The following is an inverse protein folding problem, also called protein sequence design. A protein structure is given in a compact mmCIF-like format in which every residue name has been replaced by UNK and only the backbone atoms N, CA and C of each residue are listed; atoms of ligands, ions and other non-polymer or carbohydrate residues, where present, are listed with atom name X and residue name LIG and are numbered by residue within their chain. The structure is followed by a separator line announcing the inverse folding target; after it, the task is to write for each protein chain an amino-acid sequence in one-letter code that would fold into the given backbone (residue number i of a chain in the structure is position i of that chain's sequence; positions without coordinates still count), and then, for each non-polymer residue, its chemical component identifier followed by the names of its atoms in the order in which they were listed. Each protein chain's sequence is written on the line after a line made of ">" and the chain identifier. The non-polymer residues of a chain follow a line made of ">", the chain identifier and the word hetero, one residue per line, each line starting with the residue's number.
data_IF_712559085348
#
_entry.id   IF_712559085348
#
_cell.length_a   1.000
_cell.length_b   1.000
_cell.length_c   1.000
_cell.angle_alpha   90.00
_cell.angle_beta   90.00
_cell.angle_gamma   90.00
#
_symmetry.space_group_name_H-M   'P 1'
#
loop_
_entity.id
_entity.type
_entity.pdbx_description
1 polymer ?
#
# COMPACT_ATOMS: atom_id res chain seq x y z
N UNK A 1 67.97 21.53 24.79
CA UNK A 1 67.01 22.80 24.55
C UNK A 1 66.49 22.73 23.33
N UNK A 2 65.40 22.98 22.82
CA UNK A 2 64.90 22.94 21.58
C UNK A 2 63.41 21.59 21.54
N UNK A 3 62.25 21.84 21.30
CA UNK A 3 61.52 23.28 21.75
C UNK A 3 60.21 22.59 21.21
N UNK A 4 59.07 23.17 22.03
CA UNK A 4 57.56 22.08 22.71
C UNK A 4 56.72 22.26 21.12
N UNK A 5 55.69 21.69 21.48
CA UNK A 5 54.38 21.62 20.53
C UNK A 5 53.72 22.51 20.90
N UNK A 6 52.85 23.01 19.76
CA UNK A 6 51.56 23.81 19.85
C UNK A 6 50.79 22.92 19.02
N UNK A 7 49.54 22.75 19.54
CA UNK A 7 48.27 21.77 18.67
C UNK A 7 47.66 23.36 17.92
N UNK A 8 46.63 22.66 16.47
CA UNK A 8 45.62 23.20 16.61
C UNK A 8 44.70 22.30 15.91
N UNK A 9 43.83 22.04 16.69
CA UNK A 9 42.66 21.35 16.16
C UNK A 9 41.52 21.94 15.22
N UNK A 10 41.47 21.12 14.41
CA UNK A 10 40.78 21.91 13.34
C UNK A 10 39.52 21.13 13.51
N UNK A 11 38.49 22.33 13.98
CA UNK A 11 37.53 22.26 14.67
C UNK A 11 36.19 22.29 13.01
N UNK A 12 35.98 20.99 12.47
CA UNK A 12 34.97 21.03 11.78
C UNK A 12 33.99 20.72 11.96
N UNK A 13 32.82 21.92 12.15
CA UNK A 13 31.78 22.37 12.29
C UNK A 13 31.05 22.00 10.98
N UNK A 14 30.29 20.61 11.27
CA UNK A 14 29.73 19.61 11.13
C UNK A 14 28.12 20.14 10.84
N UNK A 15 27.78 20.91 9.87
CA UNK A 15 26.57 21.20 9.51
C UNK A 15 25.73 20.60 9.05
N UNK A 16 24.98 19.60 9.82
CA UNK A 16 23.52 18.73 10.04
C UNK A 16 22.80 19.08 9.46
N UNK A 17 22.72 18.84 8.05
CA UNK A 17 21.60 19.41 7.01
C UNK A 17 20.24 18.55 7.61
N UNK A 18 19.40 19.21 8.28
CA UNK A 18 18.63 18.21 8.38
C UNK A 18 16.73 18.16 7.25
N UNK A 19 17.11 17.13 6.58
CA UNK A 19 16.41 17.16 5.15
C UNK A 19 14.86 17.20 6.31
N UNK A 20 14.00 18.13 5.70
CA UNK A 20 12.83 17.62 5.97
C UNK A 20 12.03 16.28 5.58
N UNK A 21 11.90 15.48 6.79
CA UNK A 21 11.14 14.47 6.52
C UNK A 21 9.86 14.62 6.00
N UNK A 22 9.81 14.01 4.19
CA UNK A 22 8.15 14.61 3.73
C UNK A 22 7.40 13.45 3.90
N UNK A 23 6.37 13.66 5.31
CA UNK A 23 5.67 12.79 5.44
C UNK A 23 4.46 12.68 4.62
N UNK A 24 4.42 11.62 3.35
CA UNK A 24 3.19 11.75 2.75
C UNK A 24 2.02 11.65 3.60
N UNK A 25 0.89 12.20 3.74
CA UNK A 25 -0.02 12.23 4.45
C UNK A 25 -1.03 11.23 4.28
N UNK A 26 -1.20 10.09 5.23
CA UNK A 26 -1.81 8.88 5.02
C UNK A 26 -3.02 9.13 4.68
N UNK A 27 -3.17 8.96 3.30
CA UNK A 27 -4.88 8.86 3.03
C UNK A 27 -5.60 7.33 3.03
N UNK A 28 -6.37 7.53 3.07
CA UNK A 28 -7.66 5.99 3.65
C UNK A 28 -8.78 6.72 2.49
N UNK A 29 -9.01 6.26 1.75
CA UNK A 29 -10.06 5.80 1.04
C UNK A 29 -11.52 4.34 1.14
N UNK A 30 -12.46 4.94 1.06
CA UNK A 30 -13.16 3.92 1.04
C UNK A 30 -14.25 3.29 0.08
N UNK A 31 -14.60 1.95 -0.12
CA UNK A 31 -15.40 1.65 -1.50
C UNK A 31 -16.95 2.54 -0.68
N UNK A 32 -17.61 3.22 -1.82
CA UNK A 32 -19.35 3.51 -1.59
C UNK A 32 -19.60 2.60 -2.62
N UNK A 33 -19.22 1.88 -3.73
CA UNK A 33 -19.53 0.75 -4.13
C UNK A 33 -19.07 -0.27 -4.45
N UNK A 34 -19.60 -1.82 -5.64
CA UNK A 34 -19.16 -2.51 -5.94
C UNK A 34 -18.34 -1.72 -7.33
N UNK A 35 -16.87 -2.51 -7.76
CA UNK A 35 -16.84 -1.93 -9.03
C UNK A 35 -15.04 -2.26 -9.22
N UNK A 36 -14.63 -1.49 -10.35
CA UNK A 36 -13.07 -1.83 -10.91
C UNK A 36 -12.52 -1.41 -9.95
N UNK A 37 -11.38 -1.27 -9.61
CA UNK A 37 -10.58 -0.43 -8.56
C UNK A 37 -10.25 0.98 -9.15
N UNK A 38 -9.38 0.87 -10.11
CA UNK A 38 -9.29 2.07 -11.34
C UNK A 38 -10.42 3.09 -11.20
N UNK A 39 -11.84 2.45 -11.01
CA UNK A 39 -12.84 3.59 -11.09
C UNK A 39 -13.26 5.03 -10.05
N UNK A 40 -12.74 6.20 -10.09
CA UNK A 40 -12.72 6.86 -9.14
C UNK A 40 -14.18 6.90 -8.07
N UNK A 41 -14.86 7.30 -8.92
CA UNK A 41 -16.85 7.06 -8.99
C UNK A 41 -16.83 5.76 -7.78
N UNK A 42 -15.99 5.02 -7.08
CA UNK A 42 -16.39 3.91 -5.94
C UNK A 42 -15.40 4.20 -4.86
N UNK A 43 -14.75 4.89 -4.99
CA UNK A 43 -13.83 5.47 -3.65
C UNK A 43 -14.34 6.80 -3.04
N UNK A 44 -14.65 6.95 -1.91
CA UNK A 44 -14.63 7.91 -0.82
C UNK A 44 -13.72 8.10 0.19
N UNK A 45 -13.44 9.64 -0.05
CA UNK A 45 -12.20 9.95 1.26
C UNK A 45 -13.32 10.03 2.68
N UNK A 46 -14.35 9.95 2.99
CA UNK A 46 -15.10 9.50 4.04
C UNK A 46 -16.10 8.07 4.10
N UNK A 47 -15.95 7.40 4.90
CA UNK A 47 -17.11 6.44 5.03
C UNK A 47 -18.29 6.79 4.68
N UNK A 48 -18.96 6.24 3.52
CA UNK A 48 -20.29 5.97 3.59
C UNK A 48 -20.48 7.54 2.99
N UNK A 49 -19.64 8.68 2.89
CA UNK A 49 -19.95 9.95 2.36
C UNK A 49 -20.01 9.95 0.54
N UNK A 50 -20.25 10.85 0.45
CA UNK A 50 -20.13 11.52 -1.32
C UNK A 50 -18.68 12.32 -1.63
N UNK A 51 -17.56 12.65 -1.22
CA UNK A 51 -16.33 13.26 -1.14
C UNK A 51 -15.56 11.99 -1.84
N UNK A 52 -15.88 12.42 -3.40
CA UNK A 52 -15.25 10.99 -4.28
C UNK A 52 -13.87 11.26 -4.46
N UNK A 53 -12.96 10.33 -4.82
CA UNK A 53 -12.07 10.26 -5.18
C UNK A 53 -11.89 11.20 -6.78
N UNK A 54 -11.09 11.96 -7.28
CA UNK A 54 -11.05 12.34 -8.60
C UNK A 54 -9.56 11.70 -9.18
N UNK A 55 -9.83 11.40 -10.79
CA UNK A 55 -8.51 10.78 -11.08
C UNK A 55 -8.47 9.12 -10.51
N UNK A 56 -7.48 8.31 -11.06
CA UNK A 56 -6.63 7.19 -10.92
C UNK A 56 -6.74 7.53 -9.30
N UNK A 57 -7.32 6.91 -8.61
CA UNK A 57 -6.97 6.37 -7.10
C UNK A 57 -5.50 5.60 -6.90
N UNK A 58 -4.59 6.57 -6.38
CA UNK A 58 -3.53 6.10 -5.95
C UNK A 58 -2.73 4.78 -5.21
N UNK A 59 -2.10 4.20 -6.07
CA UNK A 59 -2.21 2.52 -5.55
C UNK A 59 -1.75 2.20 -4.33
N UNK A 60 -1.02 3.38 -3.59
CA UNK A 60 0.01 2.99 -2.53
C UNK A 60 -1.10 4.13 -1.20
N UNK A 61 -2.05 4.06 -1.31
CA UNK A 61 -3.26 4.71 -0.56
C UNK A 61 -3.47 3.32 0.64
N UNK A 62 -4.35 3.80 1.23
CA UNK A 62 -5.04 2.59 2.74
C UNK A 62 -6.55 2.61 1.49
N UNK A 63 -6.67 1.27 1.63
CA UNK A 63 -8.21 0.78 1.01
C UNK A 63 -9.47 0.31 2.15
N UNK A 64 -10.84 0.88 2.52
CA UNK A 64 -11.30 0.22 3.26
C UNK A 64 -12.63 -0.53 1.64
N UNK A 65 -12.48 -1.64 1.74
CA UNK A 65 -13.32 -2.59 1.29
C UNK A 65 -14.66 -2.39 2.21
N UNK A 66 -15.94 -1.95 2.42
CA UNK A 66 -16.97 -1.78 2.76
C UNK A 66 -17.57 -2.89 2.84
N UNK A 67 -18.21 -3.73 3.96
CA UNK A 67 -19.56 -4.81 3.58
C UNK A 67 -20.31 -4.75 2.67
N UNK A 68 -20.76 -5.98 1.92
CA UNK A 68 -21.49 -5.99 0.58
C UNK A 68 -20.63 -5.23 -0.45
N UNK A 69 -19.59 -4.67 -0.41
CA UNK A 69 -19.07 -4.59 -2.02
C UNK A 69 -18.06 -5.39 -1.94
N UNK A 70 -18.30 -5.66 -3.59
CA UNK A 70 -16.68 -6.30 -4.21
C UNK A 70 -15.70 -5.12 -5.19
N UNK A 71 -14.98 -5.27 -4.99
CA UNK A 71 -13.37 -4.42 -5.99
C UNK A 71 -12.80 -5.57 -6.28
N UNK A 72 -12.63 -5.15 -7.38
CA UNK A 72 -12.23 -5.89 -8.47
C UNK A 72 -10.83 -5.52 -8.94
N UNK A 73 -9.84 -6.31 -9.39
CA UNK A 73 -8.15 -5.82 -9.62
C UNK A 73 -8.10 -6.84 -10.98
N UNK A 74 -8.06 -5.97 -11.94
CA UNK A 74 -8.40 -6.48 -13.36
C UNK A 74 -6.84 -5.58 -13.77
N UNK A 75 -6.07 -5.39 -13.92
CA UNK A 75 -4.78 -4.81 -14.11
C UNK A 75 -3.35 -5.38 -13.47
N UNK A 76 -2.43 -5.13 -13.50
CA UNK A 76 -1.12 -5.37 -12.71
C UNK A 76 -1.37 -4.41 -11.87
N UNK A 77 -0.46 -3.93 -10.34
CA UNK A 77 0.04 -2.77 -10.17
C UNK A 77 -1.26 -1.32 -9.75
N UNK A 78 -2.37 -1.86 -9.75
CA UNK A 78 -3.18 -1.14 -9.18
C UNK A 78 -3.80 -1.09 -7.15
N UNK A 79 -2.77 -2.31 -6.78
CA UNK A 79 -2.02 -2.25 -5.63
C UNK A 79 -0.91 -2.48 -5.87
N UNK A 80 -0.19 -1.00 -4.87
CA UNK A 80 1.36 -1.25 -4.84
C UNK A 80 1.55 -0.14 -3.38
N UNK A 81 1.65 -0.89 -2.61
CA UNK A 81 2.13 -0.46 -0.83
C UNK A 81 3.61 -0.71 -0.82
N UNK A 82 4.24 0.55 -0.81
CA UNK A 82 5.63 0.38 -0.26
C UNK A 82 5.91 0.78 0.76
N UNK A 83 5.12 1.28 1.93
CA UNK A 83 5.55 1.24 3.19
C UNK A 83 4.75 0.49 4.00
N UNK A 84 5.54 -0.18 4.81
CA UNK A 84 4.74 -1.25 5.95
C UNK A 84 3.67 -0.63 6.77
N UNK A 85 2.87 0.60 6.65
CA UNK A 85 2.35 0.85 7.49
C UNK A 85 0.63 0.91 6.82
N UNK A 86 1.10 0.89 5.25
CA UNK A 86 -0.27 0.67 4.62
C UNK A 86 -1.22 -0.82 4.41
N UNK A 87 -2.34 -0.50 4.43
CA UNK A 87 -3.41 -1.48 4.64
C UNK A 87 -4.33 -1.75 3.70
N UNK A 88 -4.56 -2.51 3.19
CA UNK A 88 -5.78 -3.24 2.48
C UNK A 88 -6.76 -3.89 3.70
N UNK A 89 -7.81 -2.80 4.14
CA UNK A 89 -8.70 -3.35 5.34
C UNK A 89 -10.03 -4.09 3.82
N UNK A 90 -10.47 -5.42 4.05
CA UNK A 90 -11.47 -5.88 3.46
C UNK A 90 -12.17 -6.90 4.09
N UNK A 91 -14.03 -5.60 4.55
CA UNK A 91 -14.77 -5.96 5.20
C UNK A 91 -15.80 -6.46 4.45
N UNK A 92 -15.72 -6.15 2.79
CA UNK A 92 -16.49 -6.95 1.51
C UNK A 92 -15.32 -7.63 0.94
N UNK A 93 -15.67 -7.67 -0.13
CA UNK A 93 -14.64 -8.80 -1.19
C UNK A 93 -13.62 -7.69 -1.87
N UNK A 94 -12.57 -8.43 -1.46
CA UNK A 94 -11.34 -8.06 -2.91
C UNK A 94 -11.18 -8.83 -3.75
N UNK A 95 -11.25 -9.09 -4.94
CA UNK A 95 -11.69 -10.18 -6.15
C UNK A 95 -10.39 -9.59 -7.15
N UNK A 96 -8.89 -10.07 -6.57
CA UNK A 96 -7.93 -10.13 -7.28
C UNK A 96 -7.56 -10.92 -8.39
N UNK A 97 -8.28 -10.36 -10.15
CA UNK A 97 -8.68 -11.10 -10.95
C UNK A 97 -7.14 -12.01 -11.46
N UNK A 98 -6.83 -12.25 -13.23
CA UNK A 98 -5.97 -13.14 -13.99
C UNK A 98 -4.44 -12.48 -14.27
N UNK A 99 -4.50 -11.08 -12.77
CA UNK A 99 -3.25 -10.27 -12.81
C UNK A 99 -2.00 -11.36 -11.64
N UNK A 100 -0.68 -10.71 -12.12
CA UNK A 100 0.04 -11.39 -11.46
C UNK A 100 1.15 -11.00 -10.41
N UNK A 101 0.78 -9.38 -10.51
CA UNK A 101 1.40 -8.43 -9.32
C UNK A 101 1.09 -7.58 -8.88
N UNK A 102 0.82 -7.93 -7.82
CA UNK A 102 -0.36 -6.70 -6.54
C UNK A 102 0.66 -7.06 -5.66
N UNK A 103 1.44 -5.61 -4.59
CA UNK A 103 2.13 -5.60 -3.69
C UNK A 103 1.08 -5.18 -2.51
N UNK A 104 0.77 -5.95 -1.06
CA UNK A 104 0.14 -5.72 -0.22
C UNK A 104 1.08 -5.31 1.33
N UNK A 105 1.30 -3.94 1.82
CA UNK A 105 1.63 -4.21 2.77
C UNK A 105 1.93 -4.96 4.05
N UNK A 106 0.12 -4.70 4.51
CA UNK A 106 -0.93 -5.37 5.52
C UNK A 106 -1.93 -5.60 4.76
N UNK A 107 -3.20 -7.04 4.83
CA UNK A 107 -4.42 -7.57 4.80
C UNK A 107 -4.91 -7.11 5.91
N UNK A 108 -6.24 -6.47 6.18
CA UNK A 108 -6.69 -6.64 7.55
C UNK A 108 -8.39 -7.15 7.22
N UNK A 109 -8.96 -7.23 7.99
CA UNK A 109 -10.48 -7.20 8.10
C UNK A 109 -10.86 -8.82 7.91
N UNK A 110 -12.33 -9.21 7.98
CA UNK A 110 -13.21 -10.23 8.17
C UNK A 110 -13.67 -10.47 7.09
N UNK A 111 -13.50 -9.63 6.22
CA UNK A 111 -13.95 -10.35 4.54
C UNK A 111 -13.40 -11.41 3.86
N UNK A 112 -13.53 -11.37 2.18
CA UNK A 112 -13.09 -12.14 1.44
C UNK A 112 -12.20 -11.83 0.19
N UNK A 113 -11.23 -12.03 0.61
CA UNK A 113 -9.93 -12.03 0.08
C UNK A 113 -9.86 -13.50 -1.56
N UNK A 114 -10.71 -13.42 -2.60
CA UNK A 114 -10.76 -14.00 -3.86
C UNK A 114 -9.78 -13.63 -4.60
N UNK A 115 -8.86 -14.78 -4.46
CA UNK A 115 -7.46 -15.36 -5.49
C UNK A 115 -8.52 -15.81 -6.63
N UNK A 116 -8.49 -15.06 -8.10
CA UNK A 116 -8.98 -15.71 -9.44
C UNK A 116 -8.04 -15.86 -10.27
N UNK A 117 -6.89 -16.10 -9.92
CA UNK A 117 -5.45 -16.73 -10.72
C UNK A 117 -5.50 -17.61 -11.74
N UNK A 118 -5.23 -17.67 -13.23
CA UNK A 118 -5.41 -19.04 -13.66
C UNK A 118 -4.29 -19.88 -13.55
N UNK A 119 -3.57 -19.77 -12.39
CA UNK A 119 -2.90 -19.99 -11.73
C UNK A 119 -2.27 -20.48 -10.39
N UNK A 120 -3.62 -21.15 -9.53
CA UNK A 120 -3.33 -21.49 -8.25
C UNK A 120 -2.17 -22.62 -8.18
N UNK A 121 -1.40 -22.77 -8.00
CA UNK A 121 0.08 -24.05 -8.41
C UNK A 121 -1.07 -25.16 -7.82
N UNK A 122 -1.25 -26.53 -8.94
CA UNK A 122 -1.75 -27.44 -8.77
C UNK A 122 -0.76 -28.60 -8.63
N UNK A 123 0.66 -28.04 -7.86
CA UNK A 123 1.86 -29.08 -7.26
C UNK A 123 1.18 -29.45 -6.05
N UNK A 124 -0.12 -31.01 -6.21
CA UNK A 124 0.22 -32.17 -5.33
C UNK A 124 1.78 -32.77 -5.22
N UNK A 125 2.55 -32.25 -4.26
CA UNK A 125 3.58 -33.12 -3.91
C UNK A 125 2.99 -34.20 -3.20
N UNK A 126 3.30 -35.59 -4.21
CA UNK A 126 2.94 -36.55 -3.60
C UNK A 126 3.91 -37.22 -2.90
N UNK A 127 3.85 -36.93 -1.56
CA UNK A 127 4.37 -37.63 -0.76
C UNK A 127 4.14 -39.47 -0.65
N UNK A 128 5.37 -39.83 -1.53
CA UNK A 128 5.58 -41.30 -1.33
C UNK A 128 6.00 -41.34 0.07
N UNK A 129 4.95 -42.56 0.64
CA UNK A 129 5.76 -42.91 1.81
C UNK A 129 7.02 -43.73 1.97
#
# INVERSE_FOLDING_TARGET
>A
MKTAIVHFAKTLLAITLLVPTVTLAQTTVYSYQSGNFDAPNIWTFTNGGTDFVTGTPNPDWNYVINPGHTITLTANDQIVQTVSTRTVTINGTLNVQTFTTQTFERLLGNGTLRISTGAFSNSVDHVSK
#
